data_IF_435895543007
#
_entry.id   IF_435895543007
#
_cell.length_a   1.000
_cell.length_b   1.000
_cell.length_c   1.000
_cell.angle_alpha   90.00
_cell.angle_beta   90.00
_cell.angle_gamma   90.00
#
_symmetry.space_group_name_H-M   'P 1'
#
loop_
_entity.id
_entity.type
_entity.pdbx_description
1 polymer ?
#
# COMPACT_ATOMS: atom_id res chain seq x y z
N UNK A 1 5.10 -13.24 -26.19
CA UNK A 1 3.47 -13.25 -26.70
C UNK A 1 2.67 -12.87 -25.05
N UNK A 2 2.25 -12.31 -24.72
CA UNK A 2 1.58 -11.64 -23.71
C UNK A 2 0.25 -12.11 -23.66
N UNK A 3 -0.04 -13.51 -22.61
CA UNK A 3 -1.24 -14.35 -22.59
C UNK A 3 -2.65 -13.23 -22.37
N UNK A 4 -1.91 -12.04 -21.83
CA UNK A 4 -3.36 -11.19 -21.09
C UNK A 4 -3.96 -9.82 -21.90
N UNK A 5 -4.56 -10.03 -21.94
CA UNK A 5 -5.12 -8.58 -23.11
C UNK A 5 -5.12 -6.93 -22.10
N UNK A 6 -4.57 -5.82 -22.79
CA UNK A 6 -4.66 -4.88 -22.01
C UNK A 6 -6.04 -4.55 -21.14
N UNK A 7 -6.86 -4.55 -21.51
CA UNK A 7 -8.23 -4.47 -20.76
C UNK A 7 -8.29 -5.44 -19.65
N UNK A 8 -7.88 -6.65 -20.28
CA UNK A 8 -7.52 -7.47 -18.58
C UNK A 8 -6.97 -6.95 -17.39
N UNK A 9 -5.87 -6.68 -18.04
CA UNK A 9 -4.39 -5.86 -17.23
C UNK A 9 -4.53 -4.59 -16.17
N UNK A 10 -5.68 -3.55 -16.82
CA UNK A 10 -6.40 -2.52 -16.43
C UNK A 10 -7.70 -2.84 -15.24
N UNK A 11 -8.42 -4.54 -15.64
CA UNK A 11 -9.12 -4.96 -14.28
C UNK A 11 -8.26 -5.56 -13.13
N UNK A 12 -7.06 -6.21 -13.55
CA UNK A 12 -6.52 -6.67 -12.41
C UNK A 12 -6.10 -5.60 -11.49
N UNK A 13 -5.27 -4.93 -12.27
CA UNK A 13 -4.80 -3.45 -11.51
C UNK A 13 -6.07 -2.76 -10.56
N UNK A 14 -7.14 -2.35 -10.92
CA UNK A 14 -8.17 -1.95 -10.12
C UNK A 14 -8.55 -2.87 -8.81
N UNK A 15 -8.64 -3.83 -9.28
CA UNK A 15 -9.20 -5.48 -7.96
C UNK A 15 -7.53 -5.09 -7.10
N UNK A 16 -6.20 -4.98 -7.64
CA UNK A 16 -5.13 -4.93 -6.81
C UNK A 16 -5.24 -3.68 -6.11
N UNK A 17 -6.02 -2.47 -6.35
CA UNK A 17 -5.85 -1.00 -6.04
C UNK A 17 -6.76 -1.16 -5.25
N UNK A 18 -7.72 -2.14 -5.21
CA UNK A 18 -8.98 -2.10 -4.01
C UNK A 18 -8.52 -2.84 -3.21
N UNK A 19 -7.87 -4.14 -3.17
CA UNK A 19 -7.24 -4.72 -2.39
C UNK A 19 -6.54 -4.29 -1.32
N UNK A 20 -5.38 -3.45 -1.69
CA UNK A 20 -4.56 -2.35 -1.14
C UNK A 20 -5.15 -1.57 -0.47
N UNK A 21 -6.22 -0.83 -1.08
CA UNK A 21 -6.75 0.23 0.20
C UNK A 21 -7.69 -0.28 1.08
N UNK A 22 -8.34 -1.89 0.43
CA UNK A 22 -9.36 -2.43 2.05
C UNK A 22 -8.10 -2.47 3.24
N UNK A 23 -6.93 -2.85 2.84
CA UNK A 23 -5.85 -3.60 3.84
C UNK A 23 -5.44 -2.59 4.30
N UNK A 24 -4.72 -1.61 3.60
CA UNK A 24 -4.56 -0.08 4.47
C UNK A 24 -5.42 0.36 5.11
N UNK A 25 -6.41 0.26 4.33
CA UNK A 25 -7.93 1.38 5.59
C UNK A 25 -7.75 0.53 6.87
N UNK A 26 -8.10 -0.86 7.00
CA UNK A 26 -8.42 -2.03 7.91
C UNK A 26 -6.90 -1.47 9.22
N UNK A 27 -5.25 -1.60 8.44
CA UNK A 27 -4.37 -1.09 9.49
C UNK A 27 -4.26 0.09 10.20
N UNK A 28 -4.85 1.09 9.15
CA UNK A 28 -5.09 2.43 9.70
C UNK A 28 -6.14 2.63 10.43
N UNK A 29 -7.16 2.58 10.68
CA UNK A 29 -8.33 2.25 11.75
C UNK A 29 -7.66 2.00 13.13
N UNK A 30 -7.46 0.44 12.61
CA UNK A 30 -6.81 -0.20 14.18
C UNK A 30 -5.81 0.69 14.94
N UNK A 31 -4.74 1.42 13.59
CA UNK A 31 -3.68 2.26 14.59
C UNK A 31 -3.92 3.29 15.01
N UNK A 32 -5.23 3.74 14.55
CA UNK A 32 -5.91 5.42 15.26
C UNK A 32 -6.51 4.91 16.49
N UNK A 33 -7.28 3.73 16.48
CA UNK A 33 -8.06 3.18 17.74
C UNK A 33 -6.71 2.78 19.05
N UNK A 34 -5.97 2.31 18.74
CA UNK A 34 -4.90 1.56 19.75
C UNK A 34 -3.95 2.99 20.23
N UNK A 35 -4.18 3.96 19.29
CA UNK A 35 -3.32 5.55 19.51
C UNK A 35 -3.98 6.54 20.11
N UNK A 36 -5.62 6.67 19.62
CA UNK A 36 -6.09 7.94 19.99
C UNK A 36 -5.48 8.97 18.88
N UNK A 37 -4.87 8.77 17.81
CA UNK A 37 -4.18 9.42 17.18
C UNK A 37 -5.27 9.84 15.46
N UNK A 38 -5.80 10.44 15.12
CA UNK A 38 -6.53 10.96 14.08
C UNK A 38 -5.25 11.33 12.69
N UNK A 39 -5.22 10.02 12.15
CA UNK A 39 -4.28 10.05 10.35
C UNK A 39 -4.93 10.62 9.48
N UNK A 40 -4.05 11.62 8.51
CA UNK A 40 -4.74 12.42 7.70
C UNK A 40 -3.86 11.75 6.47
N UNK A 41 -2.69 11.50 6.03
CA UNK A 41 -2.00 11.29 5.04
C UNK A 41 -0.73 9.99 5.36
N UNK A 42 -1.43 9.02 4.94
CA UNK A 42 -0.02 7.77 4.55
C UNK A 42 0.22 8.06 3.57
N UNK A 43 1.87 7.84 3.54
CA UNK A 43 3.14 7.37 2.15
C UNK A 43 3.53 5.89 2.59
N UNK A 44 3.28 5.11 2.07
CA UNK A 44 4.31 3.73 1.95
C UNK A 44 4.90 3.50 0.79
N UNK A 45 6.09 3.47 1.40
CA UNK A 45 7.18 3.29 -0.08
C UNK A 45 7.71 1.91 -0.60
N UNK A 46 8.02 1.31 -1.96
CA UNK A 46 8.35 0.22 -2.07
C UNK A 46 9.48 0.41 -2.77
N UNK A 47 10.22 -0.48 -2.89
CA UNK A 47 11.37 -0.43 -3.57
C UNK A 47 11.28 -2.06 -4.03
N UNK A 48 11.89 -1.69 -5.67
CA UNK A 48 12.18 -2.69 -6.35
C UNK A 48 13.39 -3.83 -5.93
N UNK A 49 13.36 -4.55 -5.57
CA UNK A 49 14.59 -5.23 -5.12
C UNK A 49 14.60 -6.38 -6.17
N UNK A 50 14.52 -6.74 -7.12
CA UNK A 50 14.27 -7.71 -8.94
C UNK A 50 15.84 -8.25 -8.63
N UNK A 51 17.15 -6.79 -8.68
CA UNK A 51 18.57 -6.67 -9.10
C UNK A 51 19.15 -7.67 -7.96
N UNK A 52 18.73 -7.79 -6.47
CA UNK A 52 19.28 -8.55 -5.47
C UNK A 52 18.69 -9.70 -5.74
N UNK A 53 19.59 -10.73 -4.87
CA UNK A 53 18.89 -12.39 -5.04
C UNK A 53 18.31 -12.14 -3.45
N UNK A 54 17.17 -11.72 -3.83
CA UNK A 54 15.69 -11.94 -2.68
C UNK A 54 14.89 -12.89 -3.66
N UNK A 55 13.84 -13.09 -2.69
CA UNK A 55 12.63 -14.39 -3.25
C UNK A 55 11.42 -12.91 -3.83
N UNK A 56 11.92 -11.81 -2.73
CA UNK A 56 10.64 -10.73 -2.85
C UNK A 56 11.09 -10.20 -4.09
N UNK A 57 9.95 -9.43 -4.95
CA UNK A 57 9.84 -8.86 -6.28
C UNK A 57 10.60 -6.89 -5.47
N UNK A 58 9.44 -7.18 -4.56
CA UNK A 58 9.18 -5.37 -3.63
C UNK A 58 9.18 -5.52 -2.17
N UNK A 59 10.08 -4.75 -1.61
CA UNK A 59 10.33 -4.91 -0.21
C UNK A 59 9.63 -3.53 0.24
N UNK A 60 8.94 -3.77 1.03
CA UNK A 60 8.16 -2.45 2.38
C UNK A 60 9.93 -1.55 2.64
N UNK A 61 9.81 -0.92 2.49
CA UNK A 61 10.95 0.24 3.11
C UNK A 61 10.79 1.02 3.63
N UNK A 62 9.46 1.88 3.81
CA UNK A 62 8.75 2.98 5.04
C UNK A 62 7.42 3.73 4.98
N UNK A 63 6.91 3.43 6.72
CA UNK A 63 5.51 4.27 6.11
C UNK A 63 5.79 5.25 6.71
N UNK A 64 5.22 6.48 6.49
CA UNK A 64 5.15 7.77 6.90
C UNK A 64 3.89 8.02 7.24
N UNK A 65 3.09 8.36 8.61
CA UNK A 65 2.33 8.99 8.66
C UNK A 65 2.25 10.49 9.10
N UNK A 66 1.62 11.15 8.60
CA UNK A 66 0.97 12.41 9.51
C UNK A 66 -0.44 12.46 9.62
N UNK A 67 0.00 12.71 11.14
CA UNK A 67 -1.31 12.85 12.01
C UNK A 67 -2.13 14.39 11.91
N UNK A 68 -3.18 14.30 11.73
CA UNK A 68 -3.90 15.96 12.27
C UNK A 68 -2.90 16.22 13.62
N UNK A 69 -2.83 17.36 13.55
CA UNK A 69 -1.70 18.34 14.62
C UNK A 69 -3.18 18.48 15.32
N UNK A 70 -3.94 18.35 16.55
CA UNK A 70 -4.71 18.41 17.77
C UNK A 70 -4.63 20.10 18.04
N UNK A 71 -5.72 21.15 17.71
CA UNK A 71 -5.24 22.26 17.78
C UNK A 71 -5.31 22.59 20.05
#
# INVERSE_FOLDING_TARGET
>A
MSKVSIAECRTRKEELEKTLTNQIAELVNKFEIETGVNIRDIYLNFTDVSEIDRPDKYVFTSVTVRTKESD
#
